data_IF_677526296911
#
_entry.id   IF_677526296911
#
_cell.length_a   1.000
_cell.length_b   1.000
_cell.length_c   1.000
_cell.angle_alpha   90.00
_cell.angle_beta   90.00
_cell.angle_gamma   90.00
#
_symmetry.space_group_name_H-M   'P 1'
#
loop_
_entity.id
_entity.type
_entity.pdbx_description
1 polymer ?
#
# COMPACT_ATOMS: atom_id res chain seq x y z
N UNK A 1 18.75 19.03 9.19
CA UNK A 1 18.72 17.91 8.58
C UNK A 1 17.35 16.99 9.38
N UNK A 2 17.65 16.66 10.34
CA UNK A 2 16.60 15.60 10.80
C UNK A 2 15.27 16.41 11.04
N UNK A 3 15.26 17.72 11.51
CA UNK A 3 14.14 18.66 11.97
C UNK A 3 13.86 18.92 10.11
N UNK A 4 14.12 19.50 9.76
CA UNK A 4 13.79 19.31 8.17
C UNK A 4 13.02 18.60 7.54
N UNK A 5 13.56 16.75 7.82
CA UNK A 5 12.69 15.62 7.68
C UNK A 5 11.38 15.29 8.02
N UNK A 6 11.56 16.45 9.24
CA UNK A 6 10.16 16.30 10.02
C UNK A 6 9.18 17.23 9.22
N UNK A 7 9.49 18.45 9.09
CA UNK A 7 8.88 19.22 8.29
C UNK A 7 8.21 19.13 6.52
N UNK A 8 9.22 18.35 5.79
CA UNK A 8 8.50 17.32 4.61
C UNK A 8 7.97 16.66 5.07
N UNK A 9 7.69 15.91 5.91
CA UNK A 9 6.45 14.82 5.81
C UNK A 9 5.30 15.48 6.73
N UNK A 10 5.65 16.47 7.49
CA UNK A 10 4.35 17.92 8.02
C UNK A 10 3.84 18.18 6.62
N UNK A 11 4.82 18.95 5.73
CA UNK A 11 3.92 19.35 4.51
C UNK A 11 3.08 18.51 3.53
N UNK A 12 3.31 17.11 3.51
CA UNK A 12 2.71 16.16 2.74
C UNK A 12 1.60 16.10 3.80
N UNK A 13 1.15 15.98 4.97
CA UNK A 13 -0.07 15.92 6.08
C UNK A 13 -0.83 16.79 5.91
N UNK A 14 -0.31 17.77 5.92
CA UNK A 14 -0.88 19.02 5.64
C UNK A 14 -2.18 19.57 5.36
N UNK A 15 -2.92 19.30 4.33
CA UNK A 15 -4.30 18.53 3.88
C UNK A 15 -5.28 17.68 4.11
N UNK A 16 -4.10 16.68 4.19
CA UNK A 16 -5.28 15.13 4.66
C UNK A 16 -5.13 14.99 5.83
N UNK A 17 -4.15 15.42 7.07
CA UNK A 17 -4.23 15.14 7.96
C UNK A 17 -3.74 16.63 9.13
N UNK A 18 -4.43 17.41 9.45
CA UNK A 18 -4.50 18.74 10.13
C UNK A 18 -3.93 18.22 11.46
N UNK A 19 -4.22 17.06 12.13
CA UNK A 19 -3.35 16.35 13.16
C UNK A 19 -1.95 16.20 13.61
N UNK A 20 -1.48 15.01 12.12
CA UNK A 20 -0.22 14.57 11.94
C UNK A 20 0.58 16.14 11.76
N UNK A 21 -0.23 16.56 10.53
CA UNK A 21 0.48 18.00 10.27
C UNK A 21 0.94 19.00 11.36
N UNK A 22 0.27 18.79 12.70
CA UNK A 22 0.30 19.97 13.98
C UNK A 22 1.58 19.17 14.40
N UNK A 23 1.45 18.12 15.06
CA UNK A 23 2.31 17.46 15.71
C UNK A 23 4.02 17.13 14.83
N UNK A 24 3.64 17.02 13.83
CA UNK A 24 4.96 16.94 13.19
C UNK A 24 6.09 18.35 13.23
N UNK A 25 5.17 19.58 12.75
CA UNK A 25 5.51 20.93 13.12
C UNK A 25 6.05 21.08 14.20
N UNK A 26 5.49 20.81 15.25
CA UNK A 26 6.01 20.65 16.85
C UNK A 26 6.53 20.01 17.54
N UNK A 27 7.30 18.78 17.34
CA UNK A 27 8.22 18.13 17.13
C UNK A 27 9.65 18.56 16.35
N UNK A 28 9.18 19.25 15.04
CA UNK A 28 10.37 19.82 14.89
C UNK A 28 10.86 20.97 14.98
N UNK A 29 10.09 21.78 16.21
CA UNK A 29 10.31 23.08 16.44
C UNK A 29 11.52 22.39 17.85
N UNK A 30 10.64 21.12 18.80
CA UNK A 30 11.45 20.57 19.88
C UNK A 30 12.50 20.31 19.75
N UNK A 31 12.56 19.03 18.51
CA UNK A 31 13.92 18.61 18.18
C UNK A 31 15.46 19.91 17.34
N UNK A 32 14.65 20.56 16.86
CA UNK A 32 15.64 22.07 17.01
C UNK A 32 16.18 22.88 17.99
N UNK A 33 15.23 22.55 19.58
CA UNK A 33 16.05 22.78 20.85
C UNK A 33 16.67 22.13 21.13
N UNK A 34 16.56 20.62 20.81
CA UNK A 34 16.98 19.36 21.55
C UNK A 34 16.36 19.13 22.41
N UNK A 35 15.37 19.14 22.70
CA UNK A 35 14.21 18.48 23.66
C UNK A 35 13.66 17.49 23.11
N UNK A 36 12.85 16.49 23.96
CA UNK A 36 12.69 15.33 24.08
C UNK A 36 12.27 14.45 22.83
N UNK A 37 12.30 15.33 21.89
CA UNK A 37 11.96 14.52 20.52
C UNK A 37 13.22 14.33 19.97
N UNK A 38 14.06 14.73 20.25
CA UNK A 38 15.73 14.26 20.10
C UNK A 38 16.53 13.08 21.03
N UNK A 39 16.12 12.78 21.97
CA UNK A 39 16.03 11.57 22.87
C UNK A 39 15.31 10.57 22.14
N UNK A 40 13.88 10.63 21.69
CA UNK A 40 13.08 9.93 21.04
C UNK A 40 14.07 9.05 19.44
N UNK A 41 14.75 10.46 18.60
CA UNK A 41 14.97 9.91 17.26
C UNK A 41 16.47 9.67 17.52
N UNK A 42 17.02 9.76 18.93
CA UNK A 42 18.41 9.41 19.11
C UNK A 42 18.93 7.95 18.10
N UNK A 43 19.96 7.98 17.22
CA UNK A 43 20.12 6.66 16.60
C UNK A 43 19.71 7.17 14.84
N UNK A 44 18.68 8.29 14.74
CA UNK A 44 18.06 8.69 13.42
C UNK A 44 18.88 9.56 12.51
N UNK A 45 20.43 9.78 13.01
CA UNK A 45 21.41 10.97 12.29
C UNK A 45 21.29 10.52 11.19
N UNK A 46 21.56 9.14 10.44
CA UNK A 46 21.56 9.28 9.33
C UNK A 46 20.66 9.01 8.39
N UNK A 47 19.14 9.45 8.84
CA UNK A 47 18.09 9.32 8.06
C UNK A 47 18.02 10.11 6.78
N UNK A 48 17.36 9.53 6.00
CA UNK A 48 17.43 10.34 4.24
C UNK A 48 15.99 11.08 4.26
N UNK A 49 15.63 11.40 3.04
CA UNK A 49 14.02 12.06 2.61
C UNK A 49 13.22 10.78 2.31
N UNK A 50 14.16 9.53 2.21
CA UNK A 50 13.09 8.09 2.05
C UNK A 50 12.58 7.39 3.38
N UNK A 51 13.42 7.48 4.10
CA UNK A 51 13.12 6.84 5.27
C UNK A 51 12.36 7.43 6.38
N UNK A 52 12.13 8.57 5.98
CA UNK A 52 10.29 9.26 6.47
C UNK A 52 10.23 9.25 7.99
N UNK A 53 11.17 9.35 8.70
CA UNK A 53 11.43 9.29 10.35
C UNK A 53 10.38 10.45 11.11
N UNK A 54 9.94 11.33 10.49
CA UNK A 54 8.81 11.91 10.60
C UNK A 54 7.14 11.17 11.04
N UNK A 55 7.04 10.59 9.96
CA UNK A 55 6.07 9.01 9.92
C UNK A 55 6.58 8.24 10.63
N UNK A 56 7.57 7.70 10.92
CA UNK A 56 7.92 6.55 12.33
C UNK A 56 7.67 7.24 13.36
N UNK A 57 7.84 8.32 13.61
CA UNK A 57 7.72 9.17 15.41
C UNK A 57 5.74 8.95 14.76
N UNK A 58 5.31 9.55 13.91
CA UNK A 58 3.94 10.06 14.09
C UNK A 58 2.96 8.35 14.60
N UNK A 59 4.01 7.43 13.55
CA UNK A 59 3.14 6.04 13.85
C UNK A 59 3.36 5.52 15.45
N UNK A 60 4.55 5.47 15.66
CA UNK A 60 5.12 5.35 17.11
C UNK A 60 3.93 6.08 18.40
N UNK A 61 4.13 7.08 18.19
CA UNK A 61 3.07 7.73 19.09
C UNK A 61 1.36 7.33 18.81
N UNK A 62 1.04 6.96 17.81
CA UNK A 62 -0.20 6.43 17.47
C UNK A 62 -0.79 5.13 18.28
N UNK A 63 0.16 4.38 17.96
CA UNK A 63 0.40 3.06 18.62
C UNK A 63 0.56 2.83 19.64
N UNK A 64 1.12 4.19 21.16
CA UNK A 64 0.86 4.00 21.88
C UNK A 64 -0.38 4.81 22.65
N UNK A 65 -1.41 5.25 21.56
CA UNK A 65 -2.72 5.52 22.07
C UNK A 65 -3.87 4.68 21.69
N UNK A 66 -3.08 4.10 20.91
CA UNK A 66 -3.95 2.59 20.31
C UNK A 66 -3.88 1.42 21.17
N UNK A 67 -3.30 1.77 21.95
CA UNK A 67 -2.61 0.46 23.36
C UNK A 67 -3.41 1.22 24.04
N UNK A 68 -3.81 2.07 24.32
CA UNK A 68 -4.48 2.73 25.52
C UNK A 68 -3.07 3.42 27.13
N UNK A 69 -1.86 3.61 26.26
CA UNK A 69 -0.81 4.11 26.82
C UNK A 69 -0.48 5.60 26.65
N UNK A 70 -1.73 6.04 26.34
CA UNK A 70 -1.48 7.68 26.14
C UNK A 70 -2.52 8.26 26.20
N UNK A 71 -3.53 8.50 27.21
CA UNK A 71 -4.91 9.03 27.03
C UNK A 71 -4.81 10.40 27.28
N UNK A 72 -4.29 11.13 27.27
CA UNK A 72 -4.06 12.90 27.21
C UNK A 72 -4.16 13.09 25.99
N UNK A 73 -3.01 12.10 25.17
CA UNK A 73 -2.73 12.19 23.60
C UNK A 73 -3.59 11.49 23.09
N UNK A 74 -4.52 10.65 23.46
CA UNK A 74 -5.68 9.61 23.00
C UNK A 74 -6.72 10.81 22.71
N UNK A 75 -7.50 11.50 23.59
CA UNK A 75 -8.31 12.55 23.51
C UNK A 75 -8.45 13.75 22.13
N UNK A 76 -6.81 13.99 21.16
CA UNK A 76 -6.88 14.48 20.25
C UNK A 76 -7.06 12.93 19.16
N UNK A 77 -7.50 11.76 18.86
CA UNK A 77 -6.74 10.96 18.29
C UNK A 77 -8.51 10.49 17.32
N UNK A 78 -9.09 10.83 16.51
CA UNK A 78 -10.43 10.37 15.96
C UNK A 78 -10.19 8.64 16.04
N UNK A 79 -9.50 7.99 15.99
CA UNK A 79 -9.57 6.55 15.87
C UNK A 79 -9.36 5.74 17.12
N UNK A 80 -9.11 6.49 18.44
CA UNK A 80 -9.34 6.26 19.69
C UNK A 80 -10.57 6.78 20.22
N UNK A 81 -11.57 7.77 19.47
CA UNK A 81 -12.61 8.31 19.92
C UNK A 81 -12.58 9.51 20.29
N UNK A 82 -11.27 10.54 20.24
CA UNK A 82 -11.18 11.42 20.42
C UNK A 82 -11.41 12.74 19.69
N UNK A 83 -10.63 13.90 19.42
CA UNK A 83 -11.29 14.94 18.84
C UNK A 83 -10.58 15.94 18.78
N UNK A 84 -9.14 16.11 17.15
CA UNK A 84 -8.23 16.79 17.26
C UNK A 84 -8.17 18.25 17.65
N UNK A 85 -7.72 18.61 19.13
CA UNK A 85 -7.72 20.09 19.40
C UNK A 85 -5.88 20.48 18.99
N UNK A 86 -6.00 21.08 18.43
CA UNK A 86 -4.41 21.58 17.87
C UNK A 86 -3.70 22.35 18.88
N UNK A 87 -4.57 23.11 19.46
CA UNK A 87 -3.72 24.06 20.53
C UNK A 87 -3.28 23.55 21.53
N UNK A 88 -3.56 22.50 21.99
CA UNK A 88 -3.08 21.80 23.05
C UNK A 88 -2.76 20.33 22.89
N UNK A 89 -2.50 19.74 21.48
CA UNK A 89 -1.90 18.64 21.31
C UNK A 89 -0.61 18.74 21.64
N UNK A 90 0.63 19.35 21.29
CA UNK A 90 1.70 19.30 21.91
C UNK A 90 1.83 19.22 23.55
N UNK A 91 1.02 20.05 24.25
CA UNK A 91 1.28 19.86 25.67
C UNK A 91 0.52 18.69 26.18
N UNK A 92 0.07 17.90 25.26
CA UNK A 92 -0.40 16.62 25.91
C UNK A 92 0.51 15.84 25.64
N UNK A 93 1.11 16.22 24.08
CA UNK A 93 2.19 14.74 23.67
C UNK A 93 3.46 14.97 24.54
N UNK A 94 3.76 15.74 24.98
CA UNK A 94 5.47 16.30 26.12
C UNK A 94 5.33 15.21 27.23
N UNK A 95 4.44 15.01 28.23
CA UNK A 95 4.35 13.88 29.09
C UNK A 95 4.25 12.46 28.65
N UNK A 96 3.77 12.15 27.40
CA UNK A 96 4.15 11.17 26.42
C UNK A 96 5.45 10.60 26.06
N UNK A 97 5.74 11.62 25.33
CA UNK A 97 7.10 11.66 25.10
C UNK A 97 8.74 11.73 25.69
N UNK A 98 8.11 12.01 27.47
CA UNK A 98 9.19 11.92 28.27
C UNK A 98 8.76 10.55 29.06
N UNK A 99 7.40 10.55 29.06
CA UNK A 99 7.48 8.79 29.96
C UNK A 99 7.59 7.60 28.96
N UNK A 100 7.43 7.34 27.66
CA UNK A 100 7.57 6.57 26.94
C UNK A 100 9.49 6.55 26.25
N UNK A 101 9.75 7.61 26.76
CA UNK A 101 11.04 8.06 25.49
C UNK A 101 11.68 6.20 25.12
N UNK A 102 12.07 5.77 25.72
CA UNK A 102 13.12 4.61 25.38
C UNK A 102 12.12 3.64 24.97
N UNK A 103 10.93 3.49 25.16
CA UNK A 103 10.06 2.53 24.07
C UNK A 103 9.43 3.06 22.41
N UNK A 104 9.16 4.69 22.71
CA UNK A 104 9.49 5.42 21.18
C UNK A 104 10.41 5.19 20.45
N UNK A 105 11.65 5.24 20.94
CA UNK A 105 12.90 4.82 20.15
C UNK A 105 12.66 3.57 19.80
N UNK A 106 12.89 2.68 20.53
CA UNK A 106 12.86 1.03 20.05
C UNK A 106 11.29 0.94 18.98
N UNK A 107 10.44 1.79 19.05
CA UNK A 107 9.44 1.02 18.15
C UNK A 107 10.09 2.14 16.64
N UNK A 108 10.49 3.39 16.80
CA UNK A 108 11.19 4.41 15.77
C UNK A 108 11.78 2.96 15.07
N UNK A 109 13.41 2.65 15.41
CA UNK A 109 14.33 2.15 15.24
C UNK A 109 13.65 0.99 14.38
N UNK A 110 13.01 -0.22 15.32
CA UNK A 110 12.33 -1.53 14.61
C UNK A 110 11.38 -1.15 13.17
N UNK A 111 10.99 0.49 13.28
CA UNK A 111 10.15 0.20 12.32
C UNK A 111 10.46 0.74 10.61
N UNK A 112 10.34 -0.28 9.92
CA UNK A 112 10.36 0.39 7.97
C UNK A 112 8.56 0.75 8.09
N UNK A 113 8.49 2.05 7.38
CA UNK A 113 7.33 2.48 7.15
C UNK A 113 6.85 1.57 5.95
N UNK A 114 5.99 0.34 6.00
CA UNK A 114 5.11 0.22 5.02
C UNK A 114 3.64 0.38 4.35
N UNK A 115 3.37 0.58 3.55
CA UNK A 115 2.25 1.14 3.03
C UNK A 115 1.64 -0.71 2.45
N UNK A 116 0.69 -0.50 3.50
CA UNK A 116 -0.35 -1.66 2.92
C UNK A 116 -2.05 -1.46 2.58
N UNK A 117 -2.09 0.08 1.71
CA UNK A 117 -3.05 0.43 1.82
C UNK A 117 -4.69 -0.14 0.97
N UNK A 118 -5.17 -0.58 1.38
CA UNK A 118 -6.42 -1.83 1.08
C UNK A 118 -7.11 -0.76 -0.24
N UNK A 119 -6.60 0.54 -0.26
CA UNK A 119 -7.76 1.52 -0.99
C UNK A 119 -6.71 1.17 -2.64
N UNK A 120 -5.68 0.74 -2.67
CA UNK A 120 -5.19 0.31 -4.02
C UNK A 120 -5.51 -0.99 -4.36
N UNK A 121 -6.59 -2.01 -3.89
CA UNK A 121 -7.35 -2.32 -4.58
C UNK A 121 -8.44 -2.31 -5.69
N UNK A 122 -8.86 -1.14 -4.99
CA UNK A 122 -9.45 -1.00 -6.00
C UNK A 122 -8.85 -0.61 -7.71
N UNK A 123 -7.55 0.52 -8.47
CA UNK A 123 -7.25 0.54 -9.10
C UNK A 123 -7.18 -1.34 -9.47
N UNK A 124 -6.29 -1.57 -8.72
CA UNK A 124 -5.38 -3.14 -9.15
C UNK A 124 -6.35 -4.29 -9.50
N UNK A 125 -7.79 -4.49 -8.63
CA UNK A 125 -9.10 -4.93 -9.08
C UNK A 125 -9.29 -4.73 -10.97
N UNK A 126 -9.78 -2.94 -11.26
CA UNK A 126 -9.70 -2.96 -12.62
C UNK A 126 -8.77 -3.23 -13.38
N UNK A 127 -7.48 -3.26 -12.71
CA UNK A 127 -6.16 -3.87 -14.16
C UNK A 127 -5.89 -5.09 -13.98
N UNK A 128 -6.65 -6.30 -12.89
CA UNK A 128 -6.64 -7.00 -12.94
C UNK A 128 -7.75 -7.90 -14.00
N UNK A 129 -8.79 -7.18 -14.03
CA UNK A 129 -10.16 -8.04 -14.84
C UNK A 129 -9.78 -7.61 -16.35
N UNK A 130 -8.98 -6.35 -16.38
CA UNK A 130 -8.09 -5.97 -17.85
C UNK A 130 -7.29 -6.82 -18.34
N UNK A 131 -6.87 -7.25 -17.50
CA UNK A 131 -5.22 -8.13 -18.00
C UNK A 131 -6.13 -9.76 -18.22
N UNK A 132 -6.88 -10.36 -17.72
CA UNK A 132 -8.03 -11.51 -17.92
C UNK A 132 -8.40 -11.34 -18.97
N UNK A 133 -8.91 -10.37 -19.53
CA UNK A 133 -9.81 -10.30 -20.58
C UNK A 133 -8.72 -10.21 -22.15
N UNK A 134 -8.07 -9.23 -21.92
CA UNK A 134 -7.20 -9.19 -23.12
C UNK A 134 -6.40 -10.64 -23.12
N UNK A 135 -6.08 -11.08 -22.01
CA UNK A 135 -5.17 -12.73 -22.24
C UNK A 135 -6.19 -13.76 -22.93
N UNK A 136 -7.52 -13.59 -22.29
CA UNK A 136 -8.35 -14.63 -23.08
C UNK A 136 -8.40 -14.25 -24.07
N UNK A 137 -8.85 -12.89 -24.68
CA UNK A 137 -9.10 -12.53 -26.20
C UNK A 137 -8.04 -12.74 -27.11
N UNK A 138 -6.87 -12.34 -26.50
CA UNK A 138 -5.55 -13.01 -27.39
C UNK A 138 -5.38 -14.48 -27.80
N UNK A 139 -5.98 -15.51 -26.56
CA UNK A 139 -5.52 -16.51 -26.73
C UNK A 139 -7.10 -17.48 -27.59
N UNK A 140 -8.03 -16.31 -28.42
CA UNK A 140 -9.03 -16.92 -28.82
C UNK A 140 -9.91 -17.55 -27.82
N UNK A 141 -10.24 -17.18 -26.27
CA UNK A 141 -10.78 -17.92 -25.47
C UNK A 141 -12.06 -16.51 -25.30
N UNK A 142 -13.32 -17.59 -24.76
CA UNK A 142 -14.51 -16.92 -24.82
C UNK A 142 -14.86 -16.33 -23.52
N UNK A 143 -13.84 -17.14 -22.51
CA UNK A 143 -13.89 -16.63 -21.65
C UNK A 143 -13.15 -16.00 -20.37
N UNK A 144 -12.32 -15.43 -19.43
CA UNK A 144 -11.40 -14.73 -18.64
C UNK A 144 -10.62 -15.77 -18.12
N UNK A 145 -9.44 -15.65 -17.98
CA UNK A 145 -8.30 -16.53 -17.85
C UNK A 145 -8.87 -16.70 -15.85
N UNK A 146 -8.46 -17.73 -15.34
CA UNK A 146 -8.31 -17.98 -14.30
C UNK A 146 -7.03 -17.21 -13.78
N UNK A 147 -6.57 -16.58 -12.36
CA UNK A 147 -5.53 -16.17 -11.91
C UNK A 147 -4.72 -16.94 -11.24
N UNK A 148 -3.27 -16.97 -11.08
CA UNK A 148 -2.74 -16.91 -10.49
C UNK A 148 -1.67 -15.82 -9.80
N UNK A 149 -2.15 -15.20 -8.52
CA UNK A 149 -1.66 -14.04 -8.25
C UNK A 149 -0.25 -13.87 -7.23
N UNK A 150 0.70 -12.81 -7.76
CA UNK A 150 1.99 -12.76 -6.97
C UNK A 150 2.26 -11.50 -7.08
N UNK A 151 2.54 -11.25 -5.50
CA UNK A 151 2.51 -10.12 -4.75
C UNK A 151 4.33 -9.58 -4.56
N UNK A 152 5.08 -8.84 -4.85
CA UNK A 152 6.07 -8.13 -4.31
C UNK A 152 5.92 -7.46 -3.24
N UNK A 153 6.52 -7.01 -2.37
CA UNK A 153 6.09 -6.07 -1.42
C UNK A 153 4.38 -6.19 -0.67
N UNK A 154 4.16 -7.18 -0.85
CA UNK A 154 2.97 -7.46 -0.02
C UNK A 154 2.64 -6.57 1.17
N UNK A 155 3.83 -6.75 2.11
CA UNK A 155 3.86 -6.24 3.90
C UNK A 155 2.98 -7.23 4.64
N UNK A 156 1.71 -6.91 4.70
CA UNK A 156 0.73 -7.81 5.65
C UNK A 156 -0.31 -8.40 4.52
N UNK A 157 0.04 -8.29 3.30
CA UNK A 157 -0.62 -8.95 1.90
C UNK A 157 -2.17 -8.51 1.95
N UNK A 158 -2.87 -7.47 2.76
CA UNK A 158 -4.13 -7.29 2.13
C UNK A 158 -5.37 -6.56 1.10
N UNK A 159 -4.09 -6.53 -0.12
CA UNK A 159 -4.59 -6.54 -1.83
C UNK A 159 -4.90 -7.77 -2.45
N UNK A 160 -4.10 -8.92 -1.69
CA UNK A 160 -4.10 -10.71 -2.29
C UNK A 160 -5.67 -10.78 -2.08
N UNK A 161 -6.52 -10.41 -1.98
CA UNK A 161 -7.92 -11.07 -1.94
C UNK A 161 -8.80 -10.42 -2.83
N UNK A 162 -8.51 -9.84 -4.34
CA UNK A 162 -9.52 -8.87 -5.35
C UNK A 162 -10.75 -9.47 -5.23
N UNK A 163 -10.93 -10.98 -4.98
CA UNK A 163 -11.79 -11.36 -5.51
C UNK A 163 -13.20 -11.80 -4.62
N UNK A 164 -12.55 -11.69 -3.17
CA UNK A 164 -13.19 -11.29 -1.83
C UNK A 164 -13.82 -10.26 -1.43
N UNK A 165 -14.07 -9.05 -2.19
CA UNK A 165 -14.34 -7.73 -2.04
C UNK A 165 -15.14 -7.38 -2.59
N UNK A 166 -16.30 -6.09 -2.41
CA UNK A 166 -17.11 -5.83 -3.15
C UNK A 166 -16.47 -4.45 -3.52
N UNK A 167 -16.81 -4.07 -4.77
CA UNK A 167 -16.61 -3.10 -5.41
C UNK A 167 -17.49 -2.29 -6.17
N UNK A 168 -18.06 -0.87 -4.97
CA UNK A 168 -19.00 -0.12 -6.15
C UNK A 168 -18.74 1.12 -6.71
N UNK A 169 -18.93 0.98 -8.14
CA UNK A 169 -18.53 1.63 -8.89
C UNK A 169 -19.84 2.75 -9.42
N UNK A 170 -20.40 3.66 -8.60
CA UNK A 170 -21.63 4.66 -8.59
C UNK A 170 -22.58 3.57 -8.07
N UNK A 171 -24.25 3.59 -8.93
CA UNK A 171 -24.35 2.50 -8.39
C UNK A 171 -24.81 1.26 -8.40
N UNK A 172 -23.65 0.34 -8.91
CA UNK A 172 -23.07 -0.96 -9.41
C UNK A 172 -21.92 -1.74 -8.35
N UNK A 173 -22.19 -2.89 -7.88
CA UNK A 173 -21.48 -3.45 -7.28
C UNK A 173 -20.86 -4.94 -7.92
N UNK A 174 -19.59 -5.11 -7.80
CA UNK A 174 -19.34 -6.30 -8.39
C UNK A 174 -17.95 -6.52 -7.54
N UNK A 175 -17.77 -7.59 -8.06
CA UNK A 175 -16.83 -8.52 -7.34
C UNK A 175 -17.59 -9.94 -5.85
N UNK A 176 -17.21 -9.21 -4.46
CA UNK A 176 -18.80 -10.45 -4.01
C UNK A 176 -18.65 -9.63 -3.37
N UNK A 177 -20.84 -9.48 -3.95
CA UNK A 177 -20.99 -8.45 -3.44
C UNK A 177 -21.67 -8.99 -1.86
N UNK A 178 -21.33 -10.38 -1.40
CA UNK A 178 -21.33 -10.76 0.28
C UNK A 178 -20.22 -10.56 1.01
N UNK A 179 -19.39 -9.19 0.56
CA UNK A 179 -18.27 -9.39 1.27
C UNK A 179 -17.92 -8.12 2.30
N UNK A 180 -17.79 -8.91 3.57
CA UNK A 180 -17.50 -7.69 4.60
C UNK A 180 -16.72 -6.68 4.46
N UNK A 181 -16.11 -6.82 3.70
CA UNK A 181 -15.62 -5.75 2.74
C UNK A 181 -15.54 -4.73 1.75
N UNK A 182 -16.02 -3.64 1.96
CA UNK A 182 -16.84 -2.71 0.61
C UNK A 182 -15.97 -1.90 0.26
N UNK A 183 -15.82 -2.11 -1.15
CA UNK A 183 -14.66 -0.55 -1.55
C UNK A 183 -15.88 0.30 -2.54
N UNK A 184 -15.96 1.80 -1.57
CA UNK A 184 -16.16 2.88 -2.90
C UNK A 184 -14.61 3.23 -3.69
N UNK A 185 -14.83 3.17 -4.95
CA UNK A 185 -13.77 3.12 -6.03
C UNK A 185 -13.48 4.31 -6.68
N UNK A 186 -14.31 5.14 -6.45
CA UNK A 186 -14.10 6.44 -6.42
C UNK A 186 -13.39 6.88 -7.72
N UNK A 187 -13.66 6.15 -8.86
CA UNK A 187 -13.52 6.07 -10.44
C UNK A 187 -14.06 7.24 -11.20
N UNK A 188 -13.33 7.74 -11.91
CA UNK A 188 -13.87 8.78 -13.08
C UNK A 188 -13.45 7.46 -14.12
N UNK A 189 -14.56 7.12 -15.02
CA UNK A 189 -14.11 6.26 -16.14
C UNK A 189 -14.56 5.06 -15.64
N UNK A 190 -13.92 4.02 -16.64
CA UNK A 190 -14.12 2.38 -16.46
C UNK A 190 -13.06 2.13 -17.03
N UNK A 191 -12.72 0.76 -16.50
CA UNK A 191 -12.26 0.02 -17.57
C UNK A 191 -12.63 -0.56 -18.61
N UNK A 192 -12.24 -0.36 -19.97
CA UNK A 192 -13.28 -1.33 -21.02
C UNK A 192 -13.34 -2.88 -21.28
N UNK A 193 -13.81 -2.99 -19.98
CA UNK A 193 -14.21 -4.45 -19.76
C UNK A 193 -14.91 -5.12 -18.99
N UNK A 194 -15.89 -6.14 -18.96
CA UNK A 194 -17.13 -6.55 -18.61
C UNK A 194 -16.85 -6.84 -17.17
N UNK A 195 -16.87 -6.15 -15.96
CA UNK A 195 -16.79 -6.03 -14.82
C UNK A 195 -17.40 -7.16 -14.13
N UNK A 196 -18.42 -7.55 -14.74
CA UNK A 196 -19.45 -8.69 -14.45
C UNK A 196 -18.93 -10.03 -14.13
N UNK A 197 -17.86 -10.39 -14.61
CA UNK A 197 -16.95 -11.91 -14.55
C UNK A 197 -16.46 -11.60 -13.24
N UNK A 198 -16.71 -12.76 -12.54
CA UNK A 198 -16.10 -13.19 -10.78
C UNK A 198 -14.96 -12.97 -11.49
N UNK A 199 -14.05 -12.83 -10.70
CA UNK A 199 -12.53 -12.95 -10.80
C UNK A 199 -12.15 -14.03 -9.91
N UNK A 200 -11.38 -15.20 -10.92
CA UNK A 200 -11.15 -16.38 -9.94
C UNK A 200 -9.95 -16.77 -9.85
N UNK A 201 -9.46 -16.30 -8.43
CA UNK A 201 -8.20 -16.27 -8.06
C UNK A 201 -7.95 -18.09 -7.49
N UNK A 202 -7.00 -18.94 -8.61
CA UNK A 202 -6.59 -20.05 -8.68
C UNK A 202 -5.52 -20.16 -6.97
N UNK A 203 -4.25 -19.25 -7.21
CA UNK A 203 -3.74 -19.27 -6.17
C UNK A 203 -3.43 -17.94 -5.99
N UNK A 204 -2.57 -18.18 -4.65
CA UNK A 204 -2.28 -16.21 -4.66
C UNK A 204 -0.68 -16.80 -3.24
N UNK A 205 -0.58 -15.76 -3.73
CA UNK A 205 0.96 -15.67 -2.99
C UNK A 205 1.71 -14.27 -2.62
N UNK A 206 2.40 -13.95 -1.53
CA UNK A 206 3.27 -12.92 -1.60
C UNK A 206 4.71 -13.14 -1.16
N UNK A 207 5.25 -11.79 -1.30
CA UNK A 207 6.65 -11.68 -0.89
C UNK A 207 6.76 -10.13 0.31
N UNK A 208 7.44 -10.01 0.71
CA UNK A 208 8.05 -8.81 1.49
C UNK A 208 9.32 -9.16 2.36
N UNK A 209 9.86 -7.58 2.33
CA UNK A 209 11.68 -8.01 3.11
C UNK A 209 11.13 -7.96 4.85
N UNK A 210 9.93 -7.12 5.09
CA UNK A 210 9.83 -7.76 6.47
C UNK A 210 8.11 -7.85 6.52
N UNK A 211 7.43 -8.69 6.47
CA UNK A 211 6.05 -9.06 6.41
C UNK A 211 5.74 -8.70 7.60
N UNK A 212 4.12 -8.12 7.65
CA UNK A 212 3.15 -8.04 8.29
C UNK A 212 2.80 -9.11 8.79
N UNK A 213 2.46 -9.27 9.67
CA UNK A 213 1.67 -10.68 10.62
C UNK A 213 0.18 -10.56 10.94
N UNK A 214 -0.70 -10.36 10.18
CA UNK A 214 -1.88 -9.56 10.40
C UNK A 214 -2.68 -10.13 10.79
N UNK A 215 -2.75 -11.61 11.35
CA UNK A 215 -3.04 -13.16 11.87
C UNK A 215 -3.20 -12.46 13.91
N UNK A 216 -1.68 -11.74 13.92
CA UNK A 216 -1.57 -11.04 15.15
C UNK A 216 -1.90 -9.64 15.27
N UNK A 217 -2.12 -9.81 16.55
CA UNK A 217 -3.05 -8.57 17.45
C UNK A 217 -1.63 -7.16 17.12
N UNK A 218 -0.04 -7.94 17.25
CA UNK A 218 0.65 -6.77 17.02
C UNK A 218 0.60 -6.57 15.13
N UNK A 219 0.61 -7.46 14.87
CA UNK A 219 0.73 -6.83 13.22
C UNK A 219 -0.53 -5.76 12.74
N UNK A 220 -1.75 -6.44 13.35
CA UNK A 220 -2.73 -5.17 13.24
C UNK A 220 -2.51 -3.74 14.12
N UNK A 221 -1.86 -4.15 15.03
CA UNK A 221 -2.06 -2.67 15.98
C UNK A 221 -0.46 -1.67 14.99
N UNK A 222 0.42 -2.82 14.66
CA UNK A 222 1.55 -2.09 13.35
C UNK A 222 0.79 -1.53 12.66
N UNK A 223 0.31 -2.40 11.38
CA UNK A 223 -0.41 -1.14 10.12
C UNK A 223 -1.17 -0.37 10.84
N UNK A 224 -2.34 -0.46 11.81
CA UNK A 224 -3.21 0.20 12.09
C UNK A 224 -2.53 1.98 13.01
N UNK A 225 -1.20 1.76 13.36
CA UNK A 225 -0.50 2.97 13.53
C UNK A 225 -0.28 3.97 12.37
N UNK A 226 -0.06 3.02 11.17
CA UNK A 226 0.31 4.22 10.24
C UNK A 226 -0.72 4.28 9.72
N UNK A 227 -2.38 4.33 9.75
CA UNK A 227 -2.86 5.55 9.49
C UNK A 227 -2.79 6.30 10.24
N UNK A 228 -3.31 7.95 9.72
CA UNK A 228 -3.37 8.80 10.38
C UNK A 228 -4.62 9.13 11.42
N UNK A 229 -4.54 9.44 12.48
CA UNK A 229 -5.05 9.54 14.08
C UNK A 229 -6.42 10.12 13.11
N UNK A 230 -6.51 10.84 12.09
CA UNK A 230 -7.79 11.98 11.88
C UNK A 230 -8.38 11.22 10.81
N UNK A 231 -7.81 10.07 10.33
CA UNK A 231 -8.21 9.74 8.75
C UNK A 231 -9.32 8.45 8.97
N UNK A 232 -10.52 8.68 9.65
CA UNK A 232 -11.64 7.88 9.82
C UNK A 232 -11.62 6.93 8.45
N UNK A 233 -12.34 7.50 7.67
CA UNK A 233 -12.45 6.48 6.62
C UNK A 233 -11.57 5.54 5.91
N UNK A 234 -10.29 5.96 6.35
CA UNK A 234 -8.82 5.44 5.49
C UNK A 234 -8.48 4.22 6.61
N UNK A 235 -9.09 4.43 8.36
CA UNK A 235 -9.13 3.57 9.43
C UNK A 235 -10.17 2.59 9.47
N UNK A 236 -11.30 2.61 9.19
CA UNK A 236 -12.23 1.73 9.07
C UNK A 236 -12.08 0.54 7.43
N UNK A 237 -11.79 1.26 6.76
CA UNK A 237 -11.16 0.97 5.12
C UNK A 237 -10.19 -0.43 5.89
N UNK A 238 -9.38 0.14 6.47
CA UNK A 238 -8.02 -1.30 7.01
C UNK A 238 -8.67 -1.72 7.99
N UNK A 239 -9.57 -1.58 8.85
CA UNK A 239 -10.15 -2.28 9.56
C UNK A 239 -11.12 -3.74 8.80
N UNK A 240 -11.77 -3.17 7.88
CA UNK A 240 -12.68 -4.10 7.23
C UNK A 240 -11.43 -4.99 6.27
N UNK A 241 -10.57 -4.66 5.78
CA UNK A 241 -9.27 -5.55 5.01
C UNK A 241 -8.94 -6.31 6.35
N UNK A 242 -8.59 -6.13 7.37
CA UNK A 242 -7.81 -6.81 8.38
C UNK A 242 -8.96 -8.08 8.59
N UNK A 243 -10.67 -7.61 9.09
CA UNK A 243 -11.27 -8.82 9.05
C UNK A 243 -11.84 -9.68 8.79
N UNK A 244 -11.57 -9.04 7.00
CA UNK A 244 -11.53 -10.14 5.74
C UNK A 244 -10.17 -10.98 5.51
N UNK A 245 -9.11 -10.08 6.19
CA UNK A 245 -7.69 -11.40 6.10
C UNK A 245 -7.68 -12.26 7.20
N UNK A 246 -8.63 -12.36 7.98
CA UNK A 246 -8.67 -13.17 8.71
C UNK A 246 -9.63 -14.26 8.42
N UNK A 247 -10.70 -13.77 8.11
CA UNK A 247 -11.48 -14.73 7.50
C UNK A 247 -10.94 -15.76 6.08
N UNK A 248 -9.84 -15.36 5.32
CA UNK A 248 -8.92 -16.02 4.58
C UNK A 248 -7.42 -15.57 4.70
N UNK A 249 -6.87 -16.20 4.91
CA UNK A 249 -5.55 -16.47 5.43
C UNK A 249 -4.63 -16.36 3.94
N UNK A 250 -3.46 -15.77 3.61
CA UNK A 250 -2.54 -15.91 2.49
C UNK A 250 -1.24 -15.59 2.97
N UNK A 251 -0.18 -16.65 2.81
CA UNK A 251 1.08 -16.48 3.23
C UNK A 251 1.94 -15.11 2.29
N UNK A 252 2.41 -14.65 3.47
CA UNK A 252 3.34 -13.60 2.93
C UNK A 252 5.06 -14.08 3.51
N UNK A 253 5.59 -14.62 2.79
CA UNK A 253 7.44 -15.07 2.97
C UNK A 253 8.20 -13.99 3.03
N UNK A 254 9.06 -13.96 4.05
CA UNK A 254 10.28 -12.97 3.81
C UNK A 254 10.75 -13.44 3.19
N UNK A 255 11.11 -12.93 1.91
CA UNK A 255 11.72 -12.72 1.06
C UNK A 255 12.63 -11.66 0.29
N UNK A 256 13.60 -11.50 -0.28
CA UNK A 256 13.74 -10.28 -1.63
C UNK A 256 12.50 -10.78 -2.50
N UNK A 257 12.00 -9.90 -3.61
CA UNK A 257 11.15 -10.09 -4.68
C UNK A 257 11.86 -10.72 -5.52
N UNK A 258 13.20 -10.42 -6.03
CA UNK A 258 13.93 -11.49 -6.97
C UNK A 258 14.33 -12.82 -7.14
N UNK A 259 14.22 -13.05 -5.28
CA UNK A 259 14.67 -14.90 -5.07
C UNK A 259 13.17 -15.47 -4.99
N UNK A 260 12.14 -14.63 -4.80
CA UNK A 260 11.18 -15.27 -4.54
C UNK A 260 10.31 -15.35 -5.74
N UNK A 261 10.84 -14.34 -7.04
CA UNK A 261 10.04 -14.76 -7.82
C UNK A 261 10.87 -15.86 -8.92
N UNK A 262 11.86 -16.24 -8.60
CA UNK A 262 12.69 -16.78 -9.85
C UNK A 262 12.18 -18.26 -9.28
N UNK A 263 11.88 -18.46 -8.02
CA UNK A 263 10.83 -19.86 -7.52
C UNK A 263 9.40 -19.88 -8.15
N UNK A 264 8.81 -18.46 -7.82
CA UNK A 264 7.42 -18.61 -8.55
C UNK A 264 7.07 -18.65 -9.89
N UNK A 265 8.27 -18.09 -10.28
CA UNK A 265 8.20 -17.97 -12.08
C UNK A 265 8.90 -19.27 -12.77
N UNK A 266 9.15 -20.45 -11.77
CA UNK A 266 9.99 -21.45 -12.74
C UNK A 266 9.24 -22.48 -13.93
N UNK A 267 8.38 -22.50 -13.42
CA UNK A 267 6.91 -23.31 -14.05
C UNK A 267 5.69 -22.28 -14.93
N UNK A 268 5.49 -22.20 -15.84
CA UNK A 268 4.10 -21.45 -16.21
C UNK A 268 3.23 -22.99 -15.79
N UNK A 269 2.16 -22.14 -15.62
CA UNK A 269 0.98 -22.66 -15.02
C UNK A 269 0.13 -22.82 -16.29
N UNK A 270 -0.18 -24.01 -16.96
CA UNK A 270 -1.38 -24.09 -18.21
C UNK A 270 -2.70 -23.83 -17.82
N UNK A 271 -3.60 -22.97 -18.33
CA UNK A 271 -4.46 -22.39 -19.00
C UNK A 271 -4.84 -21.64 -17.87
N UNK A 272 -4.10 -20.57 -16.86
CA UNK A 272 -3.84 -20.06 -16.05
C UNK A 272 -3.72 -18.62 -16.27
N UNK A 273 -3.73 -17.49 -16.55
CA UNK A 273 -3.00 -16.26 -16.41
C UNK A 273 -1.78 -16.04 -14.91
N UNK A 274 -0.87 -16.12 -14.76
CA UNK A 274 0.15 -15.57 -14.14
C UNK A 274 0.23 -14.03 -14.06
N UNK A 275 0.15 -13.44 -12.68
CA UNK A 275 -0.26 -12.42 -12.56
C UNK A 275 1.28 -11.57 -12.13
N UNK A 276 1.93 -11.33 -12.04
CA UNK A 276 2.96 -10.51 -11.10
C UNK A 276 2.57 -9.20 -10.68
N UNK A 277 1.98 -8.46 -9.58
CA UNK A 277 2.04 -7.06 -9.16
C UNK A 277 2.58 -6.61 -8.25
N UNK A 278 2.84 -5.35 -7.97
CA UNK A 278 3.08 -4.51 -6.98
C UNK A 278 2.85 -3.15 -7.07
N UNK A 279 2.26 -2.71 -5.82
CA UNK A 279 1.93 -1.37 -5.85
C UNK A 279 2.48 -0.65 -4.26
N UNK A 280 3.69 0.64 -5.13
CA UNK A 280 4.08 1.22 -4.16
C UNK A 280 5.35 0.77 -3.57
N UNK A 281 5.73 -0.18 -3.72
CA UNK A 281 6.89 -0.65 -3.59
C UNK A 281 8.23 -0.02 -4.28
N UNK A 282 8.24 0.06 -4.98
CA UNK A 282 9.06 0.30 -5.88
C UNK A 282 10.40 1.52 -5.43
N UNK A 283 10.34 2.10 -5.00
CA UNK A 283 10.87 3.57 -4.08
C UNK A 283 12.10 2.67 -3.08
N UNK A 284 11.11 1.91 -2.44
CA UNK A 284 12.16 1.09 -1.02
C UNK A 284 13.10 0.13 -1.85
N UNK A 285 12.83 -0.86 -2.82
CA UNK A 285 13.45 -1.72 -3.31
C UNK A 285 14.75 -1.20 -3.89
N UNK A 286 16.20 -1.97 -3.63
CA UNK A 286 17.27 -1.63 -3.71
C UNK A 286 17.76 -1.74 -5.91
N UNK A 287 18.57 -0.62 -6.17
CA UNK A 287 18.72 -0.92 -7.28
C UNK A 287 19.13 -2.05 -8.27
N UNK A 288 20.05 -2.97 -7.50
CA UNK A 288 20.20 -4.16 -8.09
C UNK A 288 18.97 -5.16 -7.95
N UNK A 289 18.26 -5.28 -6.70
CA UNK A 289 17.38 -6.12 -6.99
C UNK A 289 16.23 -5.56 -7.79
N UNK A 290 16.04 -4.30 -8.53
CA UNK A 290 15.34 -3.59 -9.44
C UNK A 290 15.73 -4.19 -10.58
N UNK A 291 16.90 -4.54 -10.81
CA UNK A 291 18.03 -4.83 -12.00
C UNK A 291 17.36 -6.71 -12.22
N UNK A 292 17.13 -7.46 -10.86
CA UNK A 292 17.38 -9.01 -10.66
C UNK A 292 15.92 -9.08 -11.75
N UNK A 293 14.92 -8.62 -10.26
CA UNK A 293 13.48 -8.47 -10.54
C UNK A 293 13.15 -8.19 -12.27
N UNK A 294 13.55 -7.36 -12.77
CA UNK A 294 13.29 -7.51 -14.10
C UNK A 294 14.08 -8.60 -15.28
N UNK A 295 15.34 -9.09 -14.69
CA UNK A 295 15.59 -9.85 -15.56
C UNK A 295 15.02 -11.47 -15.19
N UNK A 296 14.32 -11.35 -14.08
CA UNK A 296 13.44 -12.99 -13.98
C UNK A 296 12.39 -12.92 -14.57
N UNK A 297 11.87 -11.42 -14.53
CA UNK A 297 10.51 -10.95 -15.33
C UNK A 297 10.98 -11.55 -16.41
N UNK A 298 11.73 -10.63 -17.09
CA UNK A 298 11.97 -10.93 -18.79
C UNK A 298 12.36 -12.67 -19.18
N UNK A 299 12.76 -13.49 -18.50
CA UNK A 299 13.02 -14.59 -18.68
C UNK A 299 11.75 -15.64 -18.39
N UNK A 300 11.16 -15.37 -17.29
CA UNK A 300 9.79 -15.34 -17.46
C UNK A 300 8.70 -15.27 -18.71
N UNK A 301 8.70 -14.23 -18.83
CA UNK A 301 8.33 -13.65 -20.20
C UNK A 301 8.00 -14.34 -21.63
N UNK A 302 9.90 -14.68 -21.33
CA UNK A 302 10.15 -15.59 -22.57
C UNK A 302 9.32 -16.98 -22.91
N UNK A 303 9.31 -17.24 -21.93
CA UNK A 303 8.37 -18.66 -21.80
C UNK A 303 7.06 -18.33 -21.62
N UNK A 304 6.06 -17.43 -21.67
CA UNK A 304 4.93 -17.23 -21.44
C UNK A 304 4.20 -17.83 -22.84
N UNK A 305 3.00 -18.31 -23.02
CA UNK A 305 2.42 -18.74 -24.44
C UNK A 305 1.01 -18.40 -23.96
N UNK A 306 0.49 -18.45 -25.12
CA UNK A 306 -1.25 -18.10 -25.44
C UNK A 306 -2.18 -18.60 -24.35
N UNK A 307 -1.71 -20.15 -23.84
CA UNK A 307 -2.23 -20.98 -22.73
C UNK A 307 -1.64 -20.30 -21.61
N UNK A 308 -0.29 -20.47 -21.43
CA UNK A 308 0.04 -20.03 -20.13
C UNK A 308 0.40 -18.88 -19.99
N UNK A 309 -0.16 -17.02 -20.20
CA UNK A 309 0.05 -15.65 -20.08
C UNK A 309 0.87 -15.45 -18.89
N UNK A 310 1.47 -14.67 -19.13
CA UNK A 310 2.28 -13.69 -17.65
C UNK A 310 1.73 -12.35 -18.03
N UNK A 311 1.11 -11.42 -17.02
CA UNK A 311 1.13 -10.12 -16.99
C UNK A 311 1.77 -9.46 -15.67
N UNK A 312 2.49 -8.60 -16.25
CA UNK A 312 3.15 -7.30 -15.20
C UNK A 312 2.01 -6.29 -14.81
N UNK A 313 1.05 -6.06 -13.58
CA UNK A 313 0.60 -5.25 -13.42
C UNK A 313 0.85 -4.11 -12.06
N UNK A 314 1.30 -2.75 -12.40
CA UNK A 314 1.98 -2.19 -11.60
C UNK A 314 1.26 -0.73 -10.77
N UNK A 315 1.33 -0.44 -9.77
CA UNK A 315 0.73 0.79 -9.57
C UNK A 315 1.68 1.33 -8.51
N UNK A 316 2.24 2.64 -9.25
CA UNK A 316 3.40 3.07 -8.58
C UNK A 316 3.66 4.73 -9.17
N UNK A 317 4.35 5.35 -8.37
CA UNK A 317 4.12 6.72 -8.42
C UNK A 317 5.12 7.18 -9.66
N UNK A 318 4.39 8.26 -10.49
CA UNK A 318 5.58 8.93 -11.44
C UNK A 318 5.24 10.24 -10.86
N UNK A 319 6.76 10.95 -11.77
CA UNK A 319 7.05 12.00 -12.18
C UNK A 319 5.86 12.56 -13.43
N UNK A 320 4.73 13.27 -12.97
CA UNK A 320 4.07 13.88 -13.48
C UNK A 320 5.26 15.15 -14.90
N UNK A 321 4.32 14.97 -16.02
CA UNK A 321 4.89 16.02 -17.22
C UNK A 321 4.33 17.28 -16.51
N UNK A 322 3.06 17.78 -16.34
CA UNK A 322 2.57 18.71 -15.61
C UNK A 322 3.31 19.72 -14.41
N UNK A 323 3.48 20.44 -14.39
CA UNK A 323 4.72 21.20 -13.73
C UNK A 323 4.07 21.90 -12.37
N UNK A 324 2.93 21.29 -11.74
CA UNK A 324 2.72 21.17 -10.34
C UNK A 324 3.27 20.07 -9.69
N UNK A 325 3.97 20.22 -8.67
CA UNK A 325 4.79 18.44 -7.89
C UNK A 325 4.02 17.75 -7.14
N UNK A 326 2.39 17.31 -7.88
CA UNK A 326 1.56 16.48 -7.67
C UNK A 326 2.48 14.99 -8.20
N UNK A 327 2.67 14.18 -7.31
CA UNK A 327 3.27 12.62 -7.68
C UNK A 327 1.82 11.83 -8.03
N UNK A 328 1.33 11.95 -9.39
CA UNK A 328 0.62 10.59 -9.62
C UNK A 328 0.61 9.71 -10.08
N UNK A 329 0.10 8.35 -9.25
CA UNK A 329 0.26 6.88 -9.16
C UNK A 329 -0.18 6.25 -10.34
N UNK A 330 0.65 5.95 -11.36
CA UNK A 330 -0.24 5.23 -12.84
C UNK A 330 -0.05 3.87 -12.09
N UNK A 331 -1.12 3.27 -13.10
CA UNK A 331 -1.61 1.63 -13.42
C UNK A 331 -1.29 1.00 -14.67
N UNK A 332 0.10 0.39 -14.96
CA UNK A 332 0.73 -0.06 -16.00
C UNK A 332 0.00 -1.76 -16.06
N UNK A 333 -0.31 -1.96 -16.86
CA UNK A 333 0.06 -3.52 -17.50
C UNK A 333 0.75 -3.83 -18.38
N UNK A 334 1.49 -4.90 -18.66
CA UNK A 334 2.33 -5.84 -19.37
C UNK A 334 1.79 -6.57 -19.32
N UNK A 335 1.55 -7.77 -20.74
CA UNK A 335 0.93 -8.94 -20.72
C UNK A 335 1.48 -9.47 -21.88
N UNK A 336 2.36 -10.71 -22.24
CA UNK A 336 2.78 -11.81 -22.99
C UNK A 336 1.96 -13.01 -22.83
N UNK A 337 2.06 -13.73 -23.85
CA UNK A 337 3.17 -13.22 -24.98
C UNK A 337 2.33 -12.10 -26.45
N UNK A 338 1.37 -11.52 -25.59
CA UNK A 338 0.34 -10.80 -26.78
C UNK A 338 0.91 -9.43 -27.02
N UNK A 339 1.84 -8.97 -26.61
CA UNK A 339 3.14 -7.57 -26.30
C UNK A 339 1.56 -6.70 -26.22
N UNK A 340 1.04 -6.49 -24.78
CA UNK A 340 0.30 -5.17 -24.79
C UNK A 340 0.99 -4.87 -24.05
N UNK A 341 0.90 -3.55 -23.90
CA UNK A 341 2.04 -2.62 -22.99
C UNK A 341 1.05 -1.49 -22.79
N UNK A 342 0.48 -1.15 -21.66
CA UNK A 342 -0.65 -0.38 -21.34
C UNK A 342 -0.21 0.64 -20.12
N UNK A 343 -0.65 2.01 -20.13
CA UNK A 343 -0.64 2.76 -19.07
C UNK A 343 -2.55 2.78 -18.76
N UNK A 344 -2.97 2.13 -17.45
CA UNK A 344 -4.57 2.19 -17.50
C UNK A 344 -5.09 2.97 -16.93
N UNK A 345 -4.45 4.24 -16.67
CA UNK A 345 -4.72 5.42 -15.81
C UNK A 345 -4.16 5.91 -14.74
N UNK A 346 -4.57 6.99 -13.76
CA UNK A 346 -3.67 7.85 -12.89
C UNK A 346 -4.52 7.90 -11.87
N UNK A 347 -3.99 7.85 -10.55
CA UNK A 347 -4.76 8.42 -9.12
C UNK A 347 -3.86 8.63 -7.96
N UNK A 348 -4.47 8.82 -6.94
CA UNK A 348 -4.09 9.14 -5.65
C UNK A 348 -3.10 7.77 -5.25
N UNK A 349 -2.18 8.56 -4.48
CA UNK A 349 -1.08 6.88 -3.88
C UNK A 349 -1.67 5.81 -2.84
N UNK A 350 -3.07 6.28 -2.00
CA UNK A 350 -3.56 5.24 -1.50
C UNK A 350 -4.73 4.76 -2.59
N UNK A 351 -4.80 4.67 -3.75
CA UNK A 351 -5.58 3.87 -4.80
C UNK A 351 -7.06 5.02 -5.32
N UNK A 352 -7.53 5.36 -4.47
CA UNK A 352 -8.80 6.06 -4.52
C UNK A 352 -8.76 7.75 -3.87
N UNK A 353 -8.80 8.85 -5.43
CA UNK A 353 -9.89 8.42 -6.33
C UNK A 353 -8.74 7.74 -7.67
N UNK A 354 -9.34 7.27 -8.53
CA UNK A 354 -8.24 6.92 -9.69
C UNK A 354 -9.25 7.35 -10.76
N UNK A 355 -8.30 7.63 -12.14
CA UNK A 355 -8.94 7.77 -12.94
C UNK A 355 -8.44 7.07 -14.57
N UNK A 356 -9.37 6.45 -15.02
CA UNK A 356 -9.34 5.97 -16.16
C UNK A 356 -8.90 6.49 -17.40
N UNK A 357 -8.10 6.01 -18.11
CA UNK A 357 -7.24 6.71 -19.15
C UNK A 357 -6.25 5.58 -19.67
N UNK A 358 -6.98 5.12 -20.64
CA UNK A 358 -5.89 3.86 -21.64
C UNK A 358 -4.89 4.53 -22.86
N UNK A 359 -3.72 4.18 -22.19
CA UNK A 359 -2.66 5.00 -23.59
C UNK A 359 -1.52 3.58 -23.58
N UNK A 360 -0.85 3.75 -24.30
CA UNK A 360 0.57 2.63 -24.58
C UNK A 360 1.20 3.22 -23.39
N UNK A 361 1.61 2.61 -22.78
CA UNK A 361 2.92 2.25 -21.87
C UNK A 361 4.21 2.48 -22.45
N UNK A 362 5.08 2.93 -22.98
CA UNK A 362 6.14 3.11 -23.65
C UNK A 362 7.29 2.23 -22.58
#
# INVERSE_FOLDING_TARGET
MLAELFLDAARVCREHSPLTHALLVSAAADLTRGGVTARVMAGAVCDRKGSVPGLRFAGALHRLVLEGRAPGLAAHYPTAGGEPRLATLWDDALPVLHEHTDRLRALVDATAVQTNEPGRSAPLFGGLQTATHLAAEAAGRRTPFPVRLLEVGASGGLNLRPHRVAYRVGDELFGDVGSPFALDVGWTGRPPVDLSHNLRLVRRAGCDLDPVDVSTEDGRLHLSSFVWGDQLRRWERLRDALDLAQLDPVPVRRATGPEWLVEQLARPERDVLTVVWHSVVWHSVSPADRAAGRAVLADAAARATPMAPLALLVFEPRRGLSGAGATDFHLLLKLWPSGVSLRLGAGAGHGIPFTWQTRPWE
#
